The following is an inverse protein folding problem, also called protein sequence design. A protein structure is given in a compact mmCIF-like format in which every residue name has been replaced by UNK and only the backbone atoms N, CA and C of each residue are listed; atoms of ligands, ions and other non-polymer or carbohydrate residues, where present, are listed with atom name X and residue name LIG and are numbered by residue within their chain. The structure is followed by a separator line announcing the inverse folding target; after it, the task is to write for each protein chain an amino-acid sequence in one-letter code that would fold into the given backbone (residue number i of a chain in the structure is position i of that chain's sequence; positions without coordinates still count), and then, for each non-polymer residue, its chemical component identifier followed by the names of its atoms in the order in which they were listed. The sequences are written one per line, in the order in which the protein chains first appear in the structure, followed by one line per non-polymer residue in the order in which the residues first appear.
data_IF_270347469977
#
_entry.id   IF_270347469977
#
_cell.length_a   1.000
_cell.length_b   1.000
_cell.length_c   1.000
_cell.angle_alpha   90.00
_cell.angle_beta   90.00
_cell.angle_gamma   90.00
#
_symmetry.space_group_name_H-M   'P 1'
#
loop_
_entity.id
_entity.type
_entity.pdbx_description
1 polymer ?
#
# COMPACT_ATOMS: atom_id res chain seq x y z
N UNK A 1 -39.58 -37.21 4.59
CA UNK A 1 -38.87 -36.56 5.91
C UNK A 1 -37.60 -37.85 6.35
N UNK A 2 -36.35 -37.83 5.66
CA UNK A 2 -35.37 -38.96 5.66
C UNK A 2 -34.81 -38.24 7.00
N UNK A 3 -35.35 -39.44 8.51
CA UNK A 3 -34.93 -38.62 9.82
C UNK A 3 -33.21 -39.59 9.67
N UNK A 4 -32.97 -38.67 11.21
CA UNK A 4 -31.31 -38.71 10.92
C UNK A 4 -30.76 -39.83 11.29
N UNK A 5 -30.32 -40.83 10.10
CA UNK A 5 -29.64 -41.80 9.99
C UNK A 5 -28.40 -41.62 11.22
N UNK A 6 -27.87 -43.28 11.74
CA UNK A 6 -26.50 -42.85 12.96
C UNK A 6 -25.52 -42.96 11.57
N UNK A 7 -25.54 -42.52 10.41
CA UNK A 7 -24.33 -42.78 9.59
C UNK A 7 -24.10 -41.24 9.15
N UNK A 8 -25.14 -40.26 9.37
CA UNK A 8 -24.91 -39.03 9.41
C UNK A 8 -24.46 -38.06 10.37
N UNK A 9 -25.13 -38.94 11.54
CA UNK A 9 -24.47 -38.34 12.81
C UNK A 9 -22.96 -38.10 12.98
N UNK A 10 -22.33 -39.75 12.52
CA UNK A 10 -20.94 -40.09 12.82
C UNK A 10 -20.59 -38.83 11.84
N UNK A 11 -21.20 -39.02 10.52
CA UNK A 11 -20.73 -37.73 9.18
C UNK A 11 -20.44 -36.27 9.41
N UNK A 12 -21.35 -36.10 10.43
CA UNK A 12 -21.20 -34.57 11.26
C UNK A 12 -20.40 -34.45 12.35
N UNK A 13 -20.41 -35.26 13.33
CA UNK A 13 -19.38 -35.18 14.31
C UNK A 13 -17.57 -35.43 13.81
N UNK A 14 -17.26 -36.49 12.38
CA UNK A 14 -16.01 -36.39 12.12
C UNK A 14 -16.21 -34.77 11.28
N UNK A 15 -16.75 -34.70 10.47
CA UNK A 15 -16.68 -33.32 10.27
C UNK A 15 -16.05 -32.07 11.31
N UNK A 16 -17.09 -32.25 12.39
CA UNK A 16 -16.69 -30.83 13.36
C UNK A 16 -15.34 -31.26 13.80
N UNK A 17 -14.85 -32.32 14.07
CA UNK A 17 -13.38 -32.69 14.53
C UNK A 17 -12.19 -32.33 13.65
N UNK A 18 -12.91 -32.71 12.39
CA UNK A 18 -11.57 -31.96 11.01
C UNK A 18 -11.49 -30.45 11.06
N UNK A 19 -13.07 -29.81 11.46
CA UNK A 19 -13.15 -28.78 10.89
C UNK A 19 -12.13 -27.50 12.75
N UNK A 20 -12.49 -28.28 14.40
CA UNK A 20 -11.65 -28.05 15.04
C UNK A 20 -10.09 -28.22 14.82
N UNK A 21 -9.41 -29.73 14.41
CA UNK A 21 -8.27 -29.72 13.74
C UNK A 21 -7.98 -28.60 12.69
N UNK A 22 -8.65 -28.17 12.18
CA UNK A 22 -7.92 -27.35 10.90
C UNK A 22 -7.82 -25.77 11.76
N UNK A 23 -9.05 -25.35 12.57
CA UNK A 23 -9.01 -24.35 13.23
C UNK A 23 -8.25 -23.73 14.08
N UNK A 24 -7.62 -25.07 14.99
CA UNK A 24 -6.36 -25.16 15.99
C UNK A 24 -4.92 -25.14 14.68
N UNK A 25 -4.75 -25.53 13.95
CA UNK A 25 -3.63 -25.71 12.76
C UNK A 25 -3.47 -24.42 12.57
N UNK A 26 -4.01 -23.85 11.94
CA UNK A 26 -4.96 -22.24 11.18
C UNK A 26 -4.01 -21.57 12.58
N UNK A 27 -4.67 -21.45 13.66
CA UNK A 27 -4.13 -20.64 14.84
C UNK A 27 -2.85 -20.71 15.26
N UNK A 28 -2.42 -22.23 15.16
CA UNK A 28 -0.88 -22.50 15.04
C UNK A 28 0.14 -21.64 13.66
N UNK A 29 -0.01 -22.04 12.57
CA UNK A 29 0.80 -21.04 11.42
C UNK A 29 0.51 -19.59 11.91
N UNK A 30 -0.55 -18.44 12.08
CA UNK A 30 -0.69 -17.38 12.41
C UNK A 30 0.35 -16.70 13.34
N UNK A 31 0.23 -17.89 14.59
CA UNK A 31 1.38 -17.30 16.10
C UNK A 31 2.40 -17.68 15.01
N UNK A 32 3.05 -18.90 14.52
CA UNK A 32 4.19 -18.83 13.89
C UNK A 32 4.88 -17.86 13.03
N UNK A 33 3.83 -17.22 11.86
CA UNK A 33 4.29 -16.21 11.00
C UNK A 33 4.50 -14.58 12.46
N UNK A 34 3.34 -14.64 13.11
CA UNK A 34 4.20 -13.37 13.75
C UNK A 34 5.36 -13.52 14.79
N UNK A 35 5.73 -14.54 15.30
CA UNK A 35 7.40 -14.99 16.10
C UNK A 35 8.18 -14.94 14.75
N UNK A 36 8.05 -15.55 13.64
CA UNK A 36 8.96 -15.06 13.02
C UNK A 36 8.95 -13.88 12.65
N UNK A 37 7.98 -12.93 12.36
CA UNK A 37 8.39 -11.29 11.97
C UNK A 37 8.59 -10.88 13.02
N UNK A 38 8.38 -11.21 14.24
CA UNK A 38 9.13 -10.38 15.64
C UNK A 38 10.69 -10.87 15.43
N UNK A 39 11.14 -11.93 15.33
CA UNK A 39 12.64 -12.57 15.24
C UNK A 39 13.14 -11.50 14.29
N UNK A 40 12.68 -11.54 13.35
CA UNK A 40 13.42 -10.37 12.02
C UNK A 40 13.13 -8.80 12.44
N UNK A 41 12.02 -8.48 12.93
CA UNK A 41 12.24 -7.08 13.46
C UNK A 41 13.09 -6.90 14.30
N UNK A 42 13.66 -7.77 15.47
CA UNK A 42 14.27 -7.48 16.59
C UNK A 42 15.54 -7.90 16.13
N UNK A 43 16.06 -8.47 14.88
CA UNK A 43 16.82 -9.01 14.29
C UNK A 43 17.64 -8.03 13.41
N UNK A 44 16.71 -7.19 12.72
CA UNK A 44 16.98 -5.58 11.70
C UNK A 44 17.52 -4.72 13.13
N UNK A 45 16.54 -4.80 13.92
CA UNK A 45 17.00 -3.87 14.96
C UNK A 45 18.17 -3.87 15.53
N UNK A 46 18.59 -4.99 16.13
CA UNK A 46 19.49 -5.55 16.68
C UNK A 46 20.84 -5.27 15.56
N UNK A 47 20.95 -5.50 14.52
CA UNK A 47 21.91 -5.18 13.13
C UNK A 47 22.05 -3.89 13.21
N UNK A 48 21.08 -2.41 13.11
CA UNK A 48 21.00 -1.74 13.19
C UNK A 48 21.70 -0.78 13.93
N UNK A 49 21.41 -1.20 15.36
CA UNK A 49 22.05 -0.73 16.65
C UNK A 49 23.27 -1.60 17.26
N UNK A 50 23.68 -2.66 16.55
CA UNK A 50 25.32 -3.06 16.93
C UNK A 50 26.35 -2.86 15.76
N UNK A 51 25.67 -3.07 14.46
CA UNK A 51 26.63 -2.45 13.54
C UNK A 51 26.74 -1.55 12.61
N UNK A 52 25.70 -0.94 12.18
CA UNK A 52 25.20 0.44 11.68
C UNK A 52 25.71 1.47 13.06
N UNK A 53 25.83 1.46 14.21
CA UNK A 53 26.13 2.16 15.20
C UNK A 53 24.77 3.10 15.36
N UNK A 54 23.08 3.29 14.74
CA UNK A 54 22.42 3.95 15.02
C UNK A 54 21.67 4.02 16.72
N UNK A 55 21.32 5.18 16.90
CA UNK A 55 21.03 5.09 18.30
C UNK A 55 19.06 4.22 18.23
N UNK A 56 18.96 3.63 19.11
CA UNK A 56 17.63 3.37 19.47
C UNK A 56 16.56 4.48 19.39
N UNK A 57 17.27 5.93 19.85
CA UNK A 57 16.43 7.11 19.72
C UNK A 57 16.01 7.30 18.27
N UNK A 58 17.02 6.91 17.34
CA UNK A 58 17.43 7.28 16.12
C UNK A 58 15.80 6.91 15.30
N UNK A 59 15.53 5.55 15.78
CA UNK A 59 15.29 3.81 15.19
C UNK A 59 13.70 4.27 15.65
N UNK A 60 13.46 4.82 16.57
CA UNK A 60 12.44 4.95 17.48
C UNK A 60 11.62 6.47 16.61
N UNK A 61 12.15 7.34 16.10
CA UNK A 61 11.91 8.61 15.70
C UNK A 61 12.11 8.00 14.21
N UNK A 62 12.67 7.32 13.76
CA UNK A 62 12.30 6.92 12.25
C UNK A 62 11.12 6.52 12.02
N UNK A 63 10.48 5.53 12.37
CA UNK A 63 9.38 4.26 12.41
C UNK A 63 8.04 5.79 13.00
N UNK A 64 8.22 5.90 13.37
CA UNK A 64 7.50 7.42 14.30
C UNK A 64 6.93 8.23 13.00
N UNK A 65 8.34 8.90 12.54
CA UNK A 65 8.11 10.16 11.17
C UNK A 65 7.73 8.89 9.39
N UNK A 66 7.82 7.99 9.33
CA UNK A 66 7.74 7.58 8.37
C UNK A 66 6.25 6.66 8.62
N UNK A 67 5.90 6.28 9.90
CA UNK A 67 4.55 6.14 9.62
C UNK A 67 3.30 7.44 9.97
N UNK A 68 4.27 7.81 10.35
CA UNK A 68 3.25 9.35 9.71
C UNK A 68 2.95 9.80 8.41
N UNK A 69 4.27 9.61 7.55
CA UNK A 69 4.50 10.00 5.98
C UNK A 69 3.48 9.15 5.15
N UNK A 70 3.52 7.55 6.03
CA UNK A 70 2.38 6.79 5.38
C UNK A 70 0.79 7.10 5.26
N UNK A 71 0.66 7.30 6.88
CA UNK A 71 -0.55 7.57 7.02
C UNK A 71 -1.05 8.64 6.15
N UNK A 72 -0.09 10.22 5.99
CA UNK A 72 -0.75 11.29 4.57
C UNK A 72 -1.18 10.64 3.79
N UNK A 73 0.23 9.61 3.41
CA UNK A 73 0.40 9.84 1.70
C UNK A 73 -0.71 8.30 1.44
N UNK A 74 -1.45 8.05 2.11
CA UNK A 74 -2.54 7.02 2.14
C UNK A 74 -3.51 7.60 1.11
N UNK A 75 -4.13 8.52 2.00
CA UNK A 75 -4.84 9.54 1.67
C UNK A 75 -5.01 10.18 0.43
N UNK A 76 -4.03 10.82 0.38
CA UNK A 76 -3.63 11.52 -0.89
C UNK A 76 -3.10 10.54 -1.96
N UNK A 77 -2.92 9.41 -2.11
CA UNK A 77 -2.93 8.61 -2.89
C UNK A 77 -4.28 8.04 -3.64
N UNK A 78 -5.58 7.92 -2.44
CA UNK A 78 -6.61 7.76 -2.94
C UNK A 78 -7.09 8.69 -3.93
N UNK A 79 -7.03 10.11 -3.48
CA UNK A 79 -7.04 10.89 -3.93
C UNK A 79 -6.93 11.71 -5.45
N UNK A 80 -5.22 11.55 -5.08
CA UNK A 80 -4.46 11.22 -6.18
C UNK A 80 -4.87 10.54 -7.53
N UNK A 81 -5.19 8.99 -7.62
CA UNK A 81 -5.90 8.24 -8.05
C UNK A 81 -7.05 8.74 -8.45
N UNK A 82 -8.46 8.99 -8.01
CA UNK A 82 -9.43 9.79 -8.43
C UNK A 82 -9.32 10.58 -9.41
N UNK A 83 -8.83 11.66 -9.64
CA UNK A 83 -8.16 12.48 -10.52
C UNK A 83 -7.52 12.22 -11.39
N UNK A 84 -6.58 11.14 -11.25
CA UNK A 84 -6.07 10.67 -12.54
C UNK A 84 -7.30 9.81 -13.20
N UNK A 85 -8.42 8.80 -12.66
CA UNK A 85 -9.31 8.26 -13.25
C UNK A 85 -10.33 9.63 -13.83
N UNK A 86 -10.59 10.61 -13.24
CA UNK A 86 -11.15 11.63 -13.98
C UNK A 86 -10.52 12.52 -15.36
N UNK A 87 -9.43 12.56 -15.17
CA UNK A 87 -8.73 12.87 -16.44
C UNK A 87 -9.15 11.87 -17.80
N UNK A 88 -8.20 10.88 -17.30
CA UNK A 88 -8.88 9.36 -18.05
C UNK A 88 -10.49 9.41 -18.80
N UNK A 89 -11.24 9.92 -17.78
CA UNK A 89 -12.37 9.70 -18.63
C UNK A 89 -12.94 11.63 -19.36
N UNK A 90 -12.08 12.23 -19.31
CA UNK A 90 -12.35 13.47 -19.87
C UNK A 90 -13.01 14.39 -18.79
N UNK A 91 -13.28 14.31 -17.78
CA UNK A 91 -14.02 14.93 -16.89
C UNK A 91 -12.71 16.16 -16.54
N UNK A 92 -13.50 17.67 -16.17
CA UNK A 92 -12.43 18.09 -15.28
C UNK A 92 -10.74 18.78 -15.55
N UNK A 93 -10.96 18.06 -16.91
CA UNK A 93 -9.18 18.03 -17.19
C UNK A 93 -7.88 18.80 -16.44
N UNK A 94 -8.59 20.21 -16.68
CA UNK A 94 -7.81 21.20 -16.37
C UNK A 94 -7.88 21.13 -14.38
N UNK A 95 -8.74 21.50 -14.46
CA UNK A 95 -9.30 21.48 -11.91
C UNK A 95 -8.30 20.51 -12.05
N UNK A 96 -8.43 18.86 -12.00
CA UNK A 96 -8.04 17.93 -11.63
C UNK A 96 -6.60 17.73 -11.78
N UNK A 97 -5.90 18.38 -13.11
CA UNK A 97 -4.66 18.25 -13.21
C UNK A 97 -3.90 19.79 -12.38
N UNK A 98 -4.87 20.56 -12.12
CA UNK A 98 -3.76 21.54 -11.23
C UNK A 98 -3.86 21.45 -9.64
N UNK A 99 -4.90 20.47 -9.65
CA UNK A 99 -5.19 19.77 -8.52
C UNK A 99 -4.24 18.76 -7.85
N UNK A 100 -3.60 18.14 -8.74
CA UNK A 100 -2.62 17.10 -8.74
C UNK A 100 -0.89 17.79 -8.73
N UNK A 101 -1.01 19.06 -9.38
CA UNK A 101 -0.07 20.35 -8.82
C UNK A 101 0.10 20.92 -7.60
N UNK A 102 -0.95 20.86 -6.67
CA UNK A 102 -1.31 21.18 -5.62
C UNK A 102 -0.60 20.20 -4.50
N UNK A 103 -1.30 18.53 -5.26
CA UNK A 103 -0.91 17.71 -4.36
C UNK A 103 0.82 17.20 -4.02
N UNK A 104 1.28 17.40 -5.26
CA UNK A 104 2.86 17.28 -5.60
C UNK A 104 3.35 17.94 -4.32
N UNK A 105 3.40 19.20 -4.77
CA UNK A 105 3.76 20.68 -3.08
C UNK A 105 2.91 19.96 -2.24
N UNK A 106 2.00 19.00 -1.70
CA UNK A 106 2.14 18.73 -0.19
C UNK A 106 2.96 18.06 0.43
N UNK A 107 2.69 16.80 -0.68
CA UNK A 107 3.62 15.51 -0.45
C UNK A 107 4.88 15.68 -0.33
N UNK A 108 5.82 16.99 -1.13
CA UNK A 108 6.91 17.51 -1.19
C UNK A 108 7.11 18.09 -0.05
N UNK A 109 6.64 18.36 0.99
CA UNK A 109 6.56 18.89 2.34
C UNK A 109 6.22 17.77 3.43
N UNK A 110 6.14 16.60 3.11
CA UNK A 110 5.92 15.87 3.73
C UNK A 110 7.08 15.04 4.79
N UNK A 111 7.51 14.87 6.08
CA UNK A 111 8.60 14.65 6.55
C UNK A 111 8.44 13.19 6.59
N UNK A 112 9.74 12.61 6.16
CA UNK A 112 9.68 11.06 5.85
C UNK A 112 11.29 10.92 6.04
N UNK A 113 12.28 9.62 6.76
CA UNK A 113 13.21 9.52 6.59
C UNK A 113 14.15 8.95 5.24
N UNK A 114 15.24 8.95 5.52
CA UNK A 114 16.15 8.49 4.46
C UNK A 114 16.13 7.36 3.43
N UNK A 115 15.72 6.75 4.51
CA UNK A 115 15.04 5.00 4.01
C UNK A 115 14.05 4.78 3.24
N UNK A 116 13.38 5.88 3.41
CA UNK A 116 11.68 6.04 2.16
C UNK A 116 12.09 7.11 0.96
N UNK A 117 12.86 7.72 0.77
CA UNK A 117 13.88 8.86 0.09
C UNK A 117 12.99 7.93 -1.35
N UNK A 118 13.15 6.90 -1.72
CA UNK A 118 13.14 6.25 -3.04
C UNK A 118 11.44 6.14 -3.35
N UNK A 119 10.87 5.54 -1.86
CA UNK A 119 9.66 5.53 -2.17
C UNK A 119 8.54 7.11 -2.44
N UNK A 120 9.16 8.35 -2.07
CA UNK A 120 8.65 9.20 -1.78
C UNK A 120 8.99 10.04 -3.71
N UNK A 121 10.67 9.66 -3.94
CA UNK A 121 10.49 10.36 -5.22
C UNK A 121 10.00 9.49 -6.24
N UNK A 122 9.69 8.37 -6.09
CA UNK A 122 8.65 7.47 -7.07
C UNK A 122 7.42 8.26 -7.17
N UNK A 123 6.68 8.33 -5.99
CA UNK A 123 5.76 9.19 -6.04
C UNK A 123 5.50 10.54 -6.62
N UNK A 124 6.78 11.23 -6.31
CA UNK A 124 6.45 12.53 -7.21
C UNK A 124 6.36 12.64 -8.18
N UNK A 125 7.31 11.22 -8.56
CA UNK A 125 7.75 11.16 -10.66
C UNK A 125 6.24 10.78 -11.09
N UNK A 126 5.31 9.66 -10.60
CA UNK A 126 3.98 9.53 -10.80
C UNK A 126 3.27 10.83 -11.11
N UNK A 127 3.26 11.33 -9.96
CA UNK A 127 2.36 12.93 -9.69
C UNK A 127 3.02 13.41 -11.19
N UNK A 128 4.08 14.02 -11.01
CA UNK A 128 4.64 14.39 -12.40
C UNK A 128 4.49 13.92 -13.65
N UNK A 129 4.14 12.59 -14.17
CA UNK A 129 3.58 12.07 -15.52
C UNK A 129 2.24 12.27 -15.13
N UNK A 130 1.36 12.51 -14.09
CA UNK A 130 0.38 12.39 -13.90
C UNK A 130 -0.15 13.71 -14.73
N UNK A 131 1.16 15.21 -14.14
CA UNK A 131 0.38 16.40 -14.17
C UNK A 131 0.92 16.45 -15.87
N UNK A 132 2.05 16.09 -16.21
CA UNK A 132 2.14 16.29 -18.20
C UNK A 132 1.35 15.64 -18.63
N UNK A 133 0.62 14.47 -18.48
CA UNK A 133 0.02 14.12 -19.31
C UNK A 133 -1.44 14.56 -19.70
N UNK A 134 -2.31 14.78 -18.26
CA UNK A 134 -2.89 15.62 -18.14
C UNK A 134 -3.26 17.37 -18.88
N UNK A 135 -1.40 17.48 -18.49
CA UNK A 135 -1.79 18.89 -19.50
C UNK A 135 -1.76 18.71 -20.99
N UNK A 136 -0.96 17.57 -21.66
CA UNK A 136 -1.00 17.18 -22.52
C UNK A 136 -2.45 16.11 -23.27
N UNK A 137 -3.73 16.16 -22.33
CA UNK A 137 -4.69 16.03 -23.03
C UNK A 137 -5.39 16.99 -23.63
N UNK A 138 -5.15 18.40 -23.33
CA UNK A 138 -6.22 19.34 -23.65
C UNK A 138 -5.50 19.55 -25.28
N UNK A 139 -4.29 19.22 -25.53
CA UNK A 139 -3.35 19.71 -26.73
C UNK A 139 -2.99 18.34 -28.11
N UNK A 140 -3.40 17.49 -27.06
CA UNK A 140 -3.27 16.06 -28.14
C UNK A 140 -4.41 15.36 -28.78
N UNK A 141 -4.40 15.17 -29.93
CA UNK A 141 -5.30 14.82 -30.90
C UNK A 141 -5.38 13.15 -30.76
N UNK A 142 -4.76 12.72 -29.62
CA UNK A 142 -4.57 11.20 -28.98
C UNK A 142 -4.88 10.73 -28.07
N UNK A 143 -6.33 10.69 -27.99
CA UNK A 143 -6.58 10.45 -26.17
C UNK A 143 -6.18 8.96 -25.40
N UNK A 144 -6.54 8.22 -26.49
CA UNK A 144 -5.70 6.74 -26.36
C UNK A 144 -4.80 6.28 -26.12
N UNK A 145 -3.48 7.06 -26.52
CA UNK A 145 -2.59 7.10 -26.14
C UNK A 145 -1.98 7.48 -24.65
N UNK A 146 -2.68 8.52 -24.11
CA UNK A 146 -2.78 8.97 -23.12
C UNK A 146 -3.43 8.59 -21.95
N UNK A 147 -4.74 7.58 -22.21
CA UNK A 147 -5.18 7.29 -21.15
C UNK A 147 -4.28 6.08 -21.05
N UNK A 148 -3.88 5.27 -21.66
CA UNK A 148 -2.54 4.07 -21.42
C UNK A 148 -1.51 4.83 -20.39
N UNK A 149 -0.87 6.00 -20.91
CA UNK A 149 -0.36 6.54 -19.65
C UNK A 149 -0.78 6.83 -18.71
N UNK A 150 -1.92 7.29 -18.21
CA UNK A 150 -2.61 7.58 -17.12
C UNK A 150 -2.93 5.96 -16.11
N UNK A 151 -3.23 4.82 -16.73
CA UNK A 151 -2.74 3.37 -16.07
C UNK A 151 -1.94 3.27 -15.69
N UNK A 152 -1.39 3.04 -16.22
CA UNK A 152 0.70 3.01 -15.59
C UNK A 152 0.91 3.43 -14.42
N UNK A 153 0.58 5.09 -14.58
CA UNK A 153 0.33 6.27 -13.66
C UNK A 153 -0.46 5.83 -12.17
N UNK A 154 -1.69 5.58 -12.83
CA UNK A 154 -2.68 5.08 -11.63
C UNK A 154 -1.70 4.02 -10.51
N UNK A 155 -1.09 2.67 -11.24
CA UNK A 155 -0.43 1.70 -10.21
C UNK A 155 0.75 2.47 -9.76
N UNK A 156 1.42 3.36 -9.98
CA UNK A 156 2.76 3.29 -8.86
C UNK A 156 2.22 5.24 -8.50
N UNK A 157 0.70 5.25 -8.46
CA UNK A 157 0.47 6.18 -6.89
C UNK A 157 -0.40 5.38 -6.25
N UNK A 158 -0.57 4.05 -6.39
CA UNK A 158 -1.21 3.29 -5.25
C UNK A 158 -0.26 3.00 -4.54
N UNK A 159 0.52 3.92 -3.39
CA UNK A 159 0.76 3.36 -2.32
C UNK A 159 -0.05 2.66 -1.50
N UNK A 160 0.03 1.33 -1.12
CA UNK A 160 -0.44 0.54 0.04
C UNK A 160 0.93 0.58 0.48
N UNK A 161 0.90 0.01 1.79
CA UNK A 161 1.72 -0.55 2.49
C UNK A 161 1.69 -1.81 2.71
N UNK A 162 1.48 -2.47 1.03
CA UNK A 162 1.75 -3.65 1.10
C UNK A 162 2.81 -3.21 0.03
N UNK A 163 3.45 -2.58 -0.71
CA UNK A 163 4.60 -1.98 -1.16
C UNK A 163 5.87 -2.13 -0.12
N UNK A 164 5.55 -1.95 0.85
CA UNK A 164 6.79 -1.81 2.12
C UNK A 164 7.10 -2.92 2.64
N UNK A 165 6.08 -4.27 2.23
CA UNK A 165 6.53 -5.21 3.00
C UNK A 165 7.08 -6.43 2.06
N UNK A 166 7.15 -6.33 0.81
CA UNK A 166 7.74 -6.82 -0.22
C UNK A 166 9.25 -6.25 -0.15
#
# INVERSE_FOLDING_TARGET
MSGINLENIILVIVAIILLYIAVKFIKGIIKFIILVILILTLGVSAYNILITKKSISYEINRYKIDYGYFKNITSISKESINLVNDIKEGRNVKENTDRLVEIKSEVGKLEHSSEINLINDRYLNALDTAIIVGKGYETANNVKEQTKKLDEVTKSLDLSLKDILN
#
